data_IF_532202193613
#
_entry.id   IF_532202193613
#
_cell.length_a   1.000
_cell.length_b   1.000
_cell.length_c   1.000
_cell.angle_alpha   90.00
_cell.angle_beta   90.00
_cell.angle_gamma   90.00
#
_symmetry.space_group_name_H-M   'P 1'
#
loop_
_entity.id
_entity.type
_entity.pdbx_description
1 polymer ?
#
# COMPACT_ATOMS: atom_id res chain seq x y z
N UNK A 1 7.26 14.08 -1.21
CA UNK A 1 7.80 12.29 -0.66
C UNK A 1 8.50 11.42 -1.75
N UNK A 2 9.53 11.15 -1.72
CA UNK A 2 10.14 10.55 -3.13
C UNK A 2 10.14 8.94 -2.82
N UNK A 3 10.04 8.24 -4.09
CA UNK A 3 9.51 6.91 -3.66
C UNK A 3 10.03 6.20 -2.82
N UNK A 4 11.14 6.06 -2.55
CA UNK A 4 11.93 5.31 -1.29
C UNK A 4 10.81 5.51 -0.02
N UNK A 5 10.69 6.73 -0.14
CA UNK A 5 9.97 7.38 1.65
C UNK A 5 8.12 6.91 1.54
N UNK A 6 7.87 6.49 0.41
CA UNK A 6 6.70 5.80 -0.15
C UNK A 6 6.58 4.43 0.41
N UNK A 7 8.06 4.06 -0.34
CA UNK A 7 7.78 2.42 0.03
C UNK A 7 8.45 2.22 1.25
N UNK A 8 8.66 2.56 1.90
CA UNK A 8 9.42 2.66 3.67
C UNK A 8 7.95 2.76 4.38
N UNK A 9 7.00 3.71 3.72
CA UNK A 9 5.59 4.21 4.60
C UNK A 9 5.04 2.93 4.59
N UNK A 10 4.62 3.06 3.54
CA UNK A 10 3.91 1.57 3.12
C UNK A 10 4.29 0.24 3.38
N UNK A 11 5.94 -0.28 3.62
CA UNK A 11 6.18 -1.31 4.63
C UNK A 11 5.86 -1.29 5.88
N UNK A 12 6.30 -0.16 6.10
CA UNK A 12 5.86 0.11 8.21
C UNK A 12 4.72 0.03 8.25
N UNK A 13 3.75 0.45 7.50
CA UNK A 13 1.91 0.13 8.07
C UNK A 13 1.79 -1.49 7.30
N UNK A 14 2.73 -2.42 6.84
CA UNK A 14 1.97 -3.42 6.99
C UNK A 14 2.76 -4.31 7.95
N UNK A 15 4.18 -3.50 8.42
CA UNK A 15 4.50 -4.68 9.92
C UNK A 15 4.07 -4.06 11.25
N UNK A 16 3.29 -2.86 10.93
CA UNK A 16 2.74 -2.40 12.21
C UNK A 16 1.21 -3.33 12.66
N UNK A 17 0.81 -3.34 11.34
CA UNK A 17 -0.35 -4.54 11.45
C UNK A 17 -0.27 -6.00 11.41
N UNK A 18 1.47 -6.68 11.31
CA UNK A 18 1.70 -8.03 11.80
C UNK A 18 1.55 -8.66 10.56
N UNK A 19 1.53 -8.27 9.51
CA UNK A 19 1.61 -8.97 8.52
C UNK A 19 3.03 -8.68 7.70
N UNK A 20 2.98 -9.92 6.72
CA UNK A 20 4.15 -9.94 5.50
C UNK A 20 3.32 -9.06 4.32
N UNK A 21 4.40 -8.80 3.99
CA UNK A 21 4.53 -8.49 2.48
C UNK A 21 3.47 -9.64 1.53
N UNK A 22 3.96 -11.11 1.64
CA UNK A 22 3.03 -12.20 1.12
C UNK A 22 1.69 -11.86 1.45
N UNK A 23 1.66 -11.90 2.90
CA UNK A 23 0.20 -11.75 3.65
C UNK A 23 -0.94 -11.09 2.96
N UNK A 24 -0.22 -9.71 2.85
CA UNK A 24 -1.00 -8.52 2.33
C UNK A 24 -1.13 -8.70 0.76
N UNK A 25 -0.54 -9.38 0.24
CA UNK A 25 -0.53 -9.72 -1.69
C UNK A 25 -1.78 -10.51 -1.81
N UNK A 26 -1.97 -11.90 -0.87
CA UNK A 26 -2.39 -12.40 -0.56
C UNK A 26 -4.32 -12.02 -0.28
N UNK A 27 -4.03 -11.28 0.55
CA UNK A 27 -5.48 -10.55 0.86
C UNK A 27 -6.00 -9.38 -0.11
N UNK A 28 -5.06 -8.95 -1.17
CA UNK A 28 -5.38 -8.11 -1.62
C UNK A 28 -5.67 -8.83 -3.37
N UNK A 29 -5.36 -10.58 -3.81
CA UNK A 29 -5.51 -11.23 -4.59
C UNK A 29 -6.75 -11.77 -3.96
N UNK A 30 -7.58 -12.13 -3.14
CA UNK A 30 -8.31 -12.43 -3.04
C UNK A 30 -10.25 -11.66 -2.69
N UNK A 31 -9.53 -10.48 -2.02
CA UNK A 31 -10.76 -9.00 -1.89
C UNK A 31 -10.51 -8.56 -3.10
N UNK A 32 -9.53 -7.94 -4.11
CA UNK A 32 -9.90 -7.24 -4.79
C UNK A 32 -8.71 -7.79 -6.59
N UNK A 33 -8.99 -9.22 -6.38
CA UNK A 33 -8.01 -9.75 -7.58
C UNK A 33 -6.60 -8.96 -8.14
N UNK A 34 -5.72 -9.08 -7.28
CA UNK A 34 -4.26 -8.72 -7.62
C UNK A 34 -3.96 -9.76 -8.27
N UNK A 35 -2.94 -9.79 -9.18
CA UNK A 35 -2.03 -10.56 -9.25
C UNK A 35 -1.22 -11.28 -8.05
N UNK A 36 -0.87 -11.88 -7.94
CA UNK A 36 -0.44 -12.96 -7.06
C UNK A 36 1.50 -12.79 -6.95
N UNK A 37 2.07 -11.57 -8.01
CA UNK A 37 3.38 -11.88 -7.90
C UNK A 37 4.37 -10.79 -7.24
N UNK A 38 4.63 -11.03 -6.19
CA UNK A 38 5.40 -10.56 -5.35
C UNK A 38 6.71 -9.58 -6.04
N UNK A 39 6.65 -10.00 -6.86
CA UNK A 39 8.25 -9.09 -8.10
C UNK A 39 7.43 -7.92 -8.20
N UNK A 40 5.89 -8.34 -8.92
CA UNK A 40 5.14 -6.80 -9.11
C UNK A 40 5.20 -5.92 -8.08
N UNK A 41 4.29 -6.25 -6.83
CA UNK A 41 4.29 -5.85 -5.87
C UNK A 41 5.14 -4.84 -5.44
N UNK A 42 6.35 -5.57 -5.49
CA UNK A 42 8.01 -4.81 -4.85
C UNK A 42 8.34 -3.68 -5.48
N UNK A 43 7.89 -3.93 -7.23
CA UNK A 43 8.56 -2.80 -8.02
C UNK A 43 7.42 -1.66 -8.11
N UNK A 44 6.40 -1.73 -8.01
CA UNK A 44 5.19 -0.98 -7.61
C UNK A 44 5.28 -0.09 -6.60
N UNK A 45 5.76 -0.33 -5.37
CA UNK A 45 6.27 0.38 -4.23
C UNK A 45 7.80 1.24 -4.64
N UNK A 46 8.41 0.11 -5.31
CA UNK A 46 9.89 0.93 -5.44
C UNK A 46 9.88 1.89 -6.24
N UNK A 47 9.16 1.37 -7.43
CA UNK A 47 8.92 2.54 -8.31
C UNK A 47 8.12 3.93 -8.42
N UNK A 48 7.08 3.67 -7.12
CA UNK A 48 5.96 4.92 -6.78
C UNK A 48 5.10 4.93 -8.19
N UNK A 49 4.74 3.66 -8.56
CA UNK A 49 3.42 3.65 -9.68
C UNK A 49 2.55 3.01 -9.07
N UNK A 50 2.43 3.16 -7.86
CA UNK A 50 1.30 2.65 -6.92
C UNK A 50 0.21 3.57 -7.52
N UNK A 51 -1.11 3.03 -8.21
CA UNK A 51 -2.13 3.76 -8.60
C UNK A 51 -3.07 4.37 -7.41
N UNK A 52 -3.78 5.48 -7.25
CA UNK A 52 -4.60 5.94 -5.75
C UNK A 52 -5.47 4.34 -5.29
N UNK A 53 -6.15 3.97 -6.53
CA UNK A 53 -6.84 3.30 -5.97
C UNK A 53 -6.54 2.00 -5.16
N UNK A 54 -4.98 1.39 -6.05
CA UNK A 54 -4.39 0.51 -4.96
C UNK A 54 -3.95 0.86 -4.01
N UNK A 55 -3.61 2.19 -3.85
CA UNK A 55 -3.13 2.74 -2.21
C UNK A 55 -3.96 2.56 -1.77
N UNK A 56 -5.67 2.66 -1.96
CA UNK A 56 -6.82 2.76 -0.90
C UNK A 56 -6.92 1.27 -0.20
N UNK A 57 -6.66 0.27 -1.79
CA UNK A 57 -7.38 -1.08 -1.44
C UNK A 57 -5.97 -1.85 -0.11
N UNK A 58 -4.78 -1.56 -0.41
CA UNK A 58 -3.75 -1.77 0.50
C UNK A 58 -4.24 -0.89 2.02
N UNK A 59 -4.76 0.42 1.97
CA UNK A 59 -5.28 0.60 3.05
C UNK A 59 -6.23 -0.21 3.87
N UNK A 60 -7.02 -0.48 3.08
CA UNK A 60 -8.09 -0.86 3.40
C UNK A 60 -8.34 -2.49 4.12
N UNK A 61 -7.15 -2.87 3.46
CA UNK A 61 -6.22 -4.72 3.73
C UNK A 61 -6.21 -4.35 5.13
N UNK A 62 -5.11 -3.40 5.14
CA UNK A 62 -4.48 -2.78 7.10
C UNK A 62 -5.42 -2.13 7.95
N UNK A 63 -6.63 -2.35 7.70
CA UNK A 63 -7.43 -1.13 8.51
C UNK A 63 -7.77 -0.35 8.43
N UNK A 64 -7.13 0.94 7.45
CA UNK A 64 -7.10 2.24 7.09
C UNK A 64 -7.70 2.71 6.35
N UNK A 65 -8.07 3.95 6.64
CA UNK A 65 -8.76 5.00 6.15
C UNK A 65 -8.13 6.05 5.33
N UNK A 66 -8.32 6.20 4.34
CA UNK A 66 -7.36 7.41 3.20
C UNK A 66 -8.56 8.74 3.32
N UNK A 67 -7.56 9.48 4.21
CA UNK A 67 -8.60 10.61 4.53
C UNK A 67 -7.71 11.95 4.08
N UNK A 68 -8.55 12.61 3.15
CA UNK A 68 -7.77 13.78 2.78
C UNK A 68 -7.95 15.16 3.52
N UNK A 69 -7.08 15.66 4.32
CA UNK A 69 -7.18 16.78 4.98
C UNK A 69 -6.40 18.28 4.65
N UNK A 70 -6.98 18.86 4.81
CA UNK A 70 -7.20 20.12 4.17
C UNK A 70 -6.25 21.04 4.93
N UNK A 71 -5.44 21.45 4.50
CA UNK A 71 -4.21 22.28 4.70
C UNK A 71 -4.50 23.66 5.58
N UNK A 72 -4.06 24.29 6.72
CA UNK A 72 -4.55 25.28 7.37
C UNK A 72 -4.11 26.64 6.47
N UNK A 73 -3.10 26.71 5.10
CA UNK A 73 -2.47 27.98 5.27
C UNK A 73 -2.74 27.45 3.39
N UNK A 74 -3.26 26.62 2.92
CA UNK A 74 -4.13 26.85 1.63
C UNK A 74 -5.74 27.06 1.54
#
# INVERSE_FOLDING_TARGET
MTQDNIRNYIKARITEEGYTMDEVLQLLHEDYQWSRSLSNFSAKLSRGTLRYTEAVQIADILGYDVIWKKRGDR
#
